data_IF_501311983984
#
_entry.id   IF_501311983984
#
_cell.length_a   1.000
_cell.length_b   1.000
_cell.length_c   1.000
_cell.angle_alpha   90.00
_cell.angle_beta   90.00
_cell.angle_gamma   90.00
#
_symmetry.space_group_name_H-M   'P 1'
#
loop_
_entity.id
_entity.type
_entity.pdbx_description
1 polymer ?
#
# COMPACT_ATOMS: atom_id res chain seq x y z
N UNK A 1 5.61 4.14 46.30
CA UNK A 1 5.42 4.89 44.87
C UNK A 1 5.22 4.01 43.91
N UNK A 2 4.11 3.99 42.83
CA UNK A 2 3.91 2.84 42.02
C UNK A 2 3.36 3.81 41.26
N UNK A 3 3.70 3.99 40.02
CA UNK A 3 3.52 4.57 38.90
C UNK A 3 2.75 3.89 37.68
N UNK A 4 1.19 4.14 37.64
CA UNK A 4 1.05 3.40 36.26
C UNK A 4 1.09 3.80 35.20
N UNK A 5 1.61 3.63 34.59
CA UNK A 5 1.40 3.76 32.95
C UNK A 5 0.53 3.53 32.61
N UNK A 6 -0.12 4.46 31.76
CA UNK A 6 -1.37 4.65 31.43
C UNK A 6 -0.92 4.42 29.59
N UNK A 7 -1.43 3.30 29.28
CA UNK A 7 -1.37 2.97 27.40
C UNK A 7 -2.48 3.65 27.10
N UNK A 8 -2.12 5.03 26.56
CA UNK A 8 -3.59 5.97 25.82
C UNK A 8 -3.34 5.14 24.63
N UNK A 9 -4.32 4.29 24.32
CA UNK A 9 -4.90 3.04 23.38
C UNK A 9 -5.36 4.26 22.24
N UNK A 10 -4.49 4.48 21.41
CA UNK A 10 -4.56 5.50 19.97
C UNK A 10 -5.07 4.26 19.26
N UNK A 11 -6.11 3.72 19.03
CA UNK A 11 -7.10 2.71 18.41
C UNK A 11 -7.87 4.24 17.54
N UNK A 12 -6.65 4.26 15.96
CA UNK A 12 -7.09 4.77 14.95
C UNK A 12 -8.35 3.90 14.52
N UNK A 13 -9.40 4.60 14.45
CA UNK A 13 -10.43 3.96 13.89
C UNK A 13 -10.20 3.28 12.47
N UNK A 14 -10.28 2.23 12.94
CA UNK A 14 -9.93 1.39 11.26
C UNK A 14 -11.54 1.39 10.75
N UNK A 15 -11.29 2.05 9.70
CA UNK A 15 -13.15 1.87 9.19
C UNK A 15 -12.97 0.78 8.86
N UNK A 16 -14.35 -0.16 9.28
CA UNK A 16 -14.87 -1.40 9.06
C UNK A 16 -14.50 -1.41 7.73
N UNK A 17 -13.69 -2.55 6.40
CA UNK A 17 -13.82 -2.65 5.68
C UNK A 17 -15.74 -2.60 5.12
N UNK A 18 -15.54 -1.77 4.57
CA UNK A 18 -17.03 -1.61 3.79
C UNK A 18 -17.17 -3.03 3.22
N UNK A 19 -18.42 -3.55 3.52
CA UNK A 19 -18.40 -5.11 2.66
C UNK A 19 -19.24 -5.18 1.44
N UNK A 20 -18.45 -4.19 0.61
CA UNK A 20 -18.83 -3.55 -0.70
C UNK A 20 -18.22 -3.81 -1.69
N UNK A 21 -17.13 -4.72 -1.68
CA UNK A 21 -16.52 -5.38 -2.70
C UNK A 21 -16.79 -6.49 -2.78
N UNK A 22 -17.86 -6.70 -3.64
CA UNK A 22 -18.52 -7.91 -4.36
C UNK A 22 -16.98 -9.30 -4.15
N UNK A 23 -16.71 -9.79 -3.63
CA UNK A 23 -15.21 -10.95 -4.20
C UNK A 23 -15.95 -11.95 -4.65
N UNK A 24 -16.53 -11.77 -5.75
CA UNK A 24 -16.78 -12.51 -7.21
C UNK A 24 -15.42 -12.32 -8.26
N UNK A 25 -14.24 -12.97 -8.02
CA UNK A 25 -13.32 -13.68 -8.46
C UNK A 25 -12.71 -12.24 -9.61
N UNK A 26 -12.89 -10.96 -9.04
CA UNK A 26 -12.35 -9.96 -10.17
C UNK A 26 -11.54 -8.97 -9.39
N UNK A 27 -10.68 -8.37 -9.95
CA UNK A 27 -9.47 -7.84 -9.51
C UNK A 27 -10.19 -6.04 -8.85
N UNK A 28 -9.69 -5.69 -7.85
CA UNK A 28 -10.11 -4.90 -7.24
C UNK A 28 -10.49 -3.34 -8.90
N UNK A 29 -10.74 -2.58 -8.94
CA UNK A 29 -10.91 -1.39 -9.90
C UNK A 29 -9.97 -0.48 -10.40
N UNK A 30 -9.32 -0.02 -9.18
CA UNK A 30 -8.27 -0.12 -8.91
C UNK A 30 -7.15 -0.24 -9.79
N UNK A 31 -6.88 -1.54 -9.23
CA UNK A 31 -5.85 -1.90 -9.86
C UNK A 31 -5.79 -2.53 -11.70
N UNK A 32 -7.23 -2.78 -11.68
CA UNK A 32 -7.23 -2.80 -13.42
C UNK A 32 -7.00 -1.58 -14.12
N UNK A 33 -7.52 -0.28 -13.22
CA UNK A 33 -6.74 1.18 -13.98
C UNK A 33 -5.50 1.26 -13.65
N UNK A 34 -4.76 0.65 -12.74
CA UNK A 34 -3.49 0.81 -12.60
C UNK A 34 -2.50 -0.04 -13.70
N UNK A 35 -3.20 -1.27 -14.09
CA UNK A 35 -2.82 -2.66 -15.14
C UNK A 35 -2.96 -1.88 -16.36
N UNK A 36 -3.86 -1.01 -16.53
CA UNK A 36 -4.55 -0.61 -18.02
C UNK A 36 -3.09 0.77 -18.63
N UNK A 37 -2.16 1.25 -17.49
CA UNK A 37 -1.49 2.10 -17.89
C UNK A 37 -0.34 0.92 -18.08
N UNK A 38 0.36 1.92 -19.37
CA UNK A 38 1.30 1.60 -20.09
C UNK A 38 2.91 1.52 -19.36
N UNK A 39 3.55 1.85 -17.98
CA UNK A 39 4.26 1.81 -16.99
C UNK A 39 5.84 1.68 -17.55
N UNK A 40 5.92 1.18 -19.27
CA UNK A 40 7.39 1.26 -19.61
C UNK A 40 8.31 0.11 -19.09
N UNK A 41 8.02 -0.85 -18.34
CA UNK A 41 8.69 -1.55 -17.56
C UNK A 41 7.92 -2.85 -16.89
N UNK A 42 8.45 -4.08 -17.26
CA UNK A 42 7.43 -5.17 -16.05
C UNK A 42 6.86 -4.85 -14.89
N UNK A 43 5.99 -5.43 -14.20
CA UNK A 43 5.51 -4.73 -13.23
C UNK A 43 5.40 -6.43 -12.44
N UNK A 44 6.27 -6.21 -11.46
CA UNK A 44 5.57 -7.56 -10.66
C UNK A 44 4.46 -8.56 -9.74
N UNK A 45 4.25 -6.82 -8.98
CA UNK A 45 2.61 -6.58 -8.54
C UNK A 45 2.18 -5.65 -8.54
N UNK A 46 1.08 -5.39 -8.05
CA UNK A 46 0.05 -4.21 -7.65
C UNK A 46 -0.64 -3.89 -6.55
N UNK A 47 -0.16 -3.33 -5.82
CA UNK A 47 -0.14 -2.86 -4.23
C UNK A 47 -1.31 -1.95 -3.97
N UNK A 48 -2.42 -2.59 -3.09
CA UNK A 48 -3.60 -2.08 -2.59
C UNK A 48 -3.45 -1.84 -1.43
N UNK A 49 -4.02 -0.72 -0.71
CA UNK A 49 -4.06 -0.26 0.22
C UNK A 49 -2.74 -0.11 1.10
N UNK A 50 -1.44 0.41 0.82
CA UNK A 50 -0.23 0.59 0.83
C UNK A 50 -0.18 1.43 1.89
N UNK A 51 0.24 0.65 3.42
CA UNK A 51 0.87 1.76 4.20
C UNK A 51 2.55 1.72 4.40
N UNK A 52 2.96 3.08 4.32
CA UNK A 52 4.62 3.33 4.31
C UNK A 52 5.18 2.84 5.83
N UNK A 53 6.25 1.88 5.82
CA UNK A 53 6.32 1.46 6.81
C UNK A 53 8.18 1.85 6.66
N UNK A 54 8.44 3.12 6.92
CA UNK A 54 10.23 3.69 6.61
C UNK A 54 10.43 3.78 5.10
N UNK A 55 10.77 2.61 4.78
CA UNK A 55 11.51 2.71 3.28
C UNK A 55 10.91 1.01 2.63
N UNK A 56 9.83 0.65 3.24
CA UNK A 56 8.89 -0.15 2.72
C UNK A 56 7.61 -0.13 2.57
N UNK A 57 6.62 -1.04 2.06
CA UNK A 57 5.50 -0.77 2.48
C UNK A 57 4.70 -2.10 2.22
N UNK A 58 3.33 -1.92 3.86
CA UNK A 58 2.76 -2.87 3.42
C UNK A 58 1.51 -2.92 3.21
N UNK A 59 0.95 -3.90 2.25
CA UNK A 59 -0.19 -3.62 0.99
C UNK A 59 -0.30 -4.54 0.66
N UNK A 60 -1.37 -4.68 0.14
CA UNK A 60 -3.01 -6.23 -0.30
C UNK A 60 -2.06 -6.24 -1.70
N UNK A 61 -0.90 -7.24 -2.31
CA UNK A 61 -0.30 -7.75 -3.20
C UNK A 61 -1.55 -8.32 -4.30
N UNK A 62 -1.91 -7.59 -5.47
CA UNK A 62 -2.44 -8.30 -6.64
C UNK A 62 -1.59 -8.61 -7.80
N UNK A 63 -1.78 -9.47 -8.18
CA UNK A 63 -1.11 -10.06 -9.77
C UNK A 63 -0.02 -10.48 -9.79
N UNK A 64 0.51 -11.15 -8.18
CA UNK A 64 2.06 -11.36 -8.39
C UNK A 64 2.45 -12.34 -9.39
N UNK A 65 2.99 -12.03 -10.16
CA UNK A 65 3.69 -12.46 -11.24
C UNK A 65 5.17 -13.88 -10.72
N UNK A 66 5.32 -13.45 -9.41
CA UNK A 66 6.49 -14.57 -8.79
C UNK A 66 5.65 -16.14 -8.27
N UNK A 67 4.60 -15.56 -8.41
CA UNK A 67 3.50 -17.04 -7.59
C UNK A 67 3.82 -17.50 -6.45
N UNK A 68 4.49 -16.38 -5.78
CA UNK A 68 5.13 -16.74 -4.13
C UNK A 68 3.60 -16.26 -3.20
N UNK A 69 2.91 -15.30 -3.94
CA UNK A 69 1.65 -14.98 -3.37
C UNK A 69 0.19 -15.17 -4.26
N UNK A 70 -0.86 -15.56 -3.26
CA UNK A 70 -1.84 -15.64 -3.78
C UNK A 70 -2.21 -13.72 -4.24
N UNK A 71 -3.12 -13.91 -4.98
CA UNK A 71 -4.27 -12.71 -4.72
C UNK A 71 -4.56 -12.30 -4.04
N UNK A 72 -4.68 -11.29 -3.38
CA UNK A 72 -5.15 -10.62 -2.07
C UNK A 72 -4.35 -10.71 -0.72
N UNK A 73 -3.37 -11.74 -0.84
CA UNK A 73 -2.55 -11.20 0.44
C UNK A 73 -1.93 -10.09 0.97
N UNK A 74 -1.62 -10.09 2.32
CA UNK A 74 -0.82 -8.57 2.92
C UNK A 74 0.23 -9.43 2.47
N UNK A 75 1.33 -7.94 1.87
CA UNK A 75 2.42 -8.43 1.49
C UNK A 75 3.37 -7.49 2.42
N UNK A 76 4.70 -7.49 3.03
CA UNK A 76 5.74 -6.53 3.30
C UNK A 76 6.45 -6.15 1.85
N UNK A 77 6.70 -5.38 1.50
CA UNK A 77 7.72 -5.01 0.45
C UNK A 77 9.26 -5.30 0.50
N UNK A 78 9.99 -5.45 -0.08
CA UNK A 78 11.82 -5.19 0.27
C UNK A 78 11.88 -3.26 0.50
N UNK A 79 12.91 -2.90 0.42
CA UNK A 79 13.29 -1.70 0.46
C UNK A 79 13.12 -1.19 -0.80
N UNK A 80 12.52 -0.16 -1.25
CA UNK A 80 11.91 0.43 -2.39
C UNK A 80 12.25 1.42 -2.55
N UNK A 81 12.24 2.08 -3.77
CA UNK A 81 12.54 3.91 -4.34
C UNK A 81 11.34 4.10 -4.97
N UNK A 82 11.02 5.16 -4.97
CA UNK A 82 10.15 5.66 -5.94
C UNK A 82 10.67 6.25 -7.56
N UNK A 83 10.18 5.55 -8.52
CA UNK A 83 10.69 5.86 -10.11
C UNK A 83 9.70 6.37 -10.77
N UNK A 84 8.34 6.69 -10.68
CA UNK A 84 7.49 7.58 -11.63
C UNK A 84 6.04 7.41 -11.20
N UNK A 85 5.30 8.64 -10.76
CA UNK A 85 3.99 8.92 -10.68
C UNK A 85 3.21 8.86 -12.18
N UNK A 86 2.53 8.33 -12.18
CA UNK A 86 1.13 7.97 -13.54
C UNK A 86 -0.11 8.77 -12.89
N UNK A 87 -0.53 9.63 -12.78
CA UNK A 87 -1.76 10.11 -12.46
C UNK A 87 -2.08 9.72 -10.68
N UNK A 88 -2.79 9.07 -10.39
CA UNK A 88 -2.55 8.58 -9.04
C UNK A 88 -2.12 7.47 -8.20
N UNK A 89 -1.24 6.83 -9.17
CA UNK A 89 -0.21 5.72 -9.18
C UNK A 89 0.87 5.96 -9.02
N UNK A 90 1.81 5.56 -8.26
CA UNK A 90 3.50 5.22 -8.27
C UNK A 90 4.02 3.66 -8.44
N UNK A 91 4.98 4.06 -9.41
CA UNK A 91 6.12 2.67 -9.90
C UNK A 91 6.71 3.25 -8.78
N UNK A 92 7.22 1.88 -8.42
CA UNK A 92 8.29 1.65 -7.06
C UNK A 92 9.00 0.38 -7.62
N UNK A 93 9.98 0.47 -7.07
CA UNK A 93 10.78 -0.02 -7.30
C UNK A 93 12.13 -0.99 -6.17
N UNK A 94 12.27 -1.86 -6.05
CA UNK A 94 13.36 -2.65 -5.19
C UNK A 94 14.61 -1.86 -5.36
N UNK A 95 15.48 -1.94 -4.49
CA UNK A 95 16.93 -0.99 -4.16
C UNK A 95 17.60 -1.65 -5.69
N UNK A 96 17.63 -3.25 -5.42
CA UNK A 96 18.65 -3.48 -6.53
C UNK A 96 18.09 -3.39 -7.69
N UNK A 97 16.65 -2.78 -7.88
CA UNK A 97 16.20 -2.72 -9.22
C UNK A 97 16.00 -4.06 -9.95
N UNK A 98 15.73 -4.94 -9.26
CA UNK A 98 15.41 -6.55 -9.89
C UNK A 98 13.81 -6.52 -9.91
N UNK A 99 12.62 -6.33 -8.96
CA UNK A 99 11.09 -5.94 -8.75
C UNK A 99 11.14 -4.50 -8.88
N UNK A 100 9.73 -4.26 -9.75
CA UNK A 100 8.69 -3.12 -9.89
C UNK A 100 7.16 -3.45 -9.49
N UNK A 101 6.76 -2.45 -8.72
CA UNK A 101 5.85 -3.11 -7.50
C UNK A 101 5.00 -1.53 -8.47
N UNK A 102 3.24 -1.59 -8.63
CA UNK A 102 3.04 -0.66 -8.36
C UNK A 102 1.78 -0.05 -7.25
N UNK A 103 2.07 1.16 -6.65
CA UNK A 103 1.46 1.87 -5.75
C UNK A 103 -0.31 2.13 -6.00
N UNK A 104 -1.31 1.49 -5.48
CA UNK A 104 -2.40 1.88 -6.26
C UNK A 104 -3.11 2.66 -5.78
N UNK A 105 -3.14 2.67 -4.44
CA UNK A 105 -3.31 3.16 -2.89
C UNK A 105 -2.43 3.42 -1.87
N UNK A 106 -2.48 4.80 -1.12
CA UNK A 106 -1.78 4.50 -0.19
C UNK A 106 -2.39 5.30 0.90
N UNK A 107 -2.44 4.61 2.03
CA UNK A 107 -2.92 5.10 3.03
C UNK A 107 -1.68 5.35 4.16
N UNK A 108 -1.79 7.25 3.95
CA UNK A 108 -0.84 8.07 4.63
C UNK A 108 -1.50 7.78 6.24
N UNK A 109 -0.54 7.56 6.86
CA UNK A 109 0.06 7.29 8.54
C UNK A 109 -0.64 8.99 9.28
N UNK A 110 -1.79 9.31 8.89
CA UNK A 110 -2.52 10.86 9.28
C UNK A 110 -1.25 12.29 9.20
N UNK A 111 -1.80 12.79 8.42
CA UNK A 111 -1.29 14.17 8.31
C UNK A 111 -1.68 14.54 9.47
N UNK A 112 -0.45 15.17 10.21
CA UNK A 112 -0.54 15.93 11.50
C UNK A 112 -0.71 16.91 11.04
N UNK A 113 -1.80 17.30 10.66
CA UNK A 113 -2.38 19.14 10.25
C UNK A 113 -1.45 19.62 11.86
N UNK A 114 -0.14 19.69 11.17
CA UNK A 114 0.22 20.89 12.31
C UNK A 114 -1.17 21.85 12.98
N UNK A 115 -1.18 22.33 13.94
CA UNK A 115 -1.90 22.41 14.94
C UNK A 115 -1.78 24.23 15.21
N UNK A 116 -1.80 25.10 14.17
CA UNK A 116 -1.69 26.19 14.01
C UNK A 116 -1.89 27.19 15.58
N UNK A 117 -1.02 27.13 16.75
CA UNK A 117 -1.08 27.60 18.02
C UNK A 117 -1.04 29.57 17.71
N UNK A 118 -2.40 30.08 17.24
CA UNK A 118 -2.47 31.26 17.66
C UNK A 118 -2.58 31.61 18.97
#
# INVERSE_FOLDING_TARGET
MKSVCALKSNVASVRPYRAGSTVTGGLPGEVVRAMALDWGVYIDAYLLDAARVGNRYAAIAFCDQSGTSSNGMTVATPPVRHVATRGAFKLLQTLDGADNYVLVTEHDAGVVADGNCN
#
